data_IF_943397812670
#
_entry.id   IF_943397812670
#
_cell.length_a   1.000
_cell.length_b   1.000
_cell.length_c   1.000
_cell.angle_alpha   90.00
_cell.angle_beta   90.00
_cell.angle_gamma   90.00
#
_symmetry.space_group_name_H-M   'P 1'
#
loop_
_entity.id
_entity.type
_entity.pdbx_description
1 polymer ?
#
# COMPACT_ATOMS: atom_id res chain seq x y z
N UNK A 1 -24.61 10.20 -24.37
CA UNK A 1 -23.32 9.71 -24.50
C UNK A 1 -22.41 8.80 -23.68
N UNK A 2 -21.58 7.60 -24.17
CA UNK A 2 -20.79 6.80 -23.81
C UNK A 2 -19.60 7.33 -22.56
N UNK A 3 -19.93 7.54 -20.94
CA UNK A 3 -19.03 7.66 -20.04
C UNK A 3 -17.58 7.55 -20.30
N UNK A 4 -17.09 8.21 -21.09
CA UNK A 4 -15.52 7.88 -20.81
C UNK A 4 -14.68 8.21 -20.07
N UNK A 5 -14.18 7.60 -19.32
CA UNK A 5 -12.89 7.33 -18.23
C UNK A 5 -11.83 8.41 -17.87
N UNK A 6 -12.26 8.81 -17.46
CA UNK A 6 -11.21 10.64 -17.21
C UNK A 6 -10.00 9.60 -16.75
N UNK A 7 -8.13 9.81 -17.14
CA UNK A 7 -7.27 9.00 -16.50
C UNK A 7 -7.14 9.37 -15.03
N UNK A 8 -7.71 10.01 -14.51
CA UNK A 8 -7.85 9.79 -13.17
C UNK A 8 -8.52 8.85 -12.24
N UNK A 9 -9.35 8.52 -13.31
CA UNK A 9 -10.68 7.11 -13.00
C UNK A 9 -10.55 6.42 -14.03
N UNK A 10 -9.78 5.91 -14.37
CA UNK A 10 -8.93 4.45 -15.13
C UNK A 10 -7.52 4.20 -14.22
N UNK A 11 -7.20 4.89 -13.43
CA UNK A 11 -5.95 4.71 -12.44
C UNK A 11 -6.65 3.74 -10.97
N UNK A 12 -8.27 4.53 -11.04
CA UNK A 12 -8.35 4.03 -9.44
C UNK A 12 -9.29 2.65 -10.16
N UNK A 13 -9.82 2.34 -11.32
CA UNK A 13 -10.13 1.38 -11.67
C UNK A 13 -8.82 0.32 -11.45
N UNK A 14 -7.76 0.53 -12.38
CA UNK A 14 -6.45 -0.25 -12.40
C UNK A 14 -6.33 -0.80 -10.98
N UNK A 15 -5.92 -0.15 -10.17
CA UNK A 15 -5.87 -0.16 -8.34
C UNK A 15 -6.72 -1.22 -8.16
N UNK A 16 -7.62 -0.84 -8.31
CA UNK A 16 -8.99 -1.64 -7.71
C UNK A 16 -9.00 -3.34 -7.83
N UNK A 17 -8.60 -3.13 -8.91
CA UNK A 17 -8.38 -4.52 -9.91
C UNK A 17 -6.95 -5.46 -9.51
N UNK A 18 -5.96 -4.50 -9.52
CA UNK A 18 -4.68 -4.80 -9.03
C UNK A 18 -5.24 -5.80 -7.63
N UNK A 19 -5.75 -4.73 -7.04
CA UNK A 19 -6.07 -4.99 -5.28
C UNK A 19 -6.96 -6.52 -5.35
N UNK A 20 -7.88 -6.88 -6.31
CA UNK A 20 -8.60 -7.68 -6.49
C UNK A 20 -7.44 -9.24 -7.12
N UNK A 21 -6.75 -8.49 -8.29
CA UNK A 21 -5.93 -9.52 -8.70
C UNK A 21 -4.79 -10.37 -7.21
N UNK A 22 -4.75 -9.42 -6.47
CA UNK A 22 -3.88 -9.95 -5.72
C UNK A 22 -4.39 -9.98 -4.06
N UNK A 23 -6.06 -10.45 -4.13
CA UNK A 23 -6.45 -10.86 -3.13
C UNK A 23 -6.71 -10.07 -2.67
N UNK A 24 -7.31 -8.83 -2.53
CA UNK A 24 -6.96 -8.01 -1.17
C UNK A 24 -7.82 -6.94 -1.12
N UNK A 25 -8.64 -7.27 -2.26
CA UNK A 25 -9.99 -6.32 -2.69
C UNK A 25 -10.96 -7.11 -1.40
N UNK A 26 -11.60 -6.34 -0.58
CA UNK A 26 -12.80 -5.92 0.36
C UNK A 26 -14.17 -6.03 -0.25
N UNK A 27 -14.89 -6.88 0.71
CA UNK A 27 -16.61 -6.58 0.25
C UNK A 27 -16.52 -5.20 0.78
N UNK A 28 -18.03 -4.59 0.33
CA UNK A 28 -18.55 -3.13 0.76
C UNK A 28 -18.48 -3.41 2.49
N UNK A 29 -18.97 -4.72 2.85
CA UNK A 29 -18.91 -4.95 4.67
C UNK A 29 -17.42 -5.44 5.29
N UNK A 30 -16.39 -5.26 4.32
CA UNK A 30 -15.25 -5.43 4.87
C UNK A 30 -14.33 -6.34 5.56
N UNK A 31 -15.47 -7.60 5.75
CA UNK A 31 -15.22 -8.75 6.51
C UNK A 31 -14.52 -9.60 5.69
N UNK A 32 -15.01 -9.79 4.02
CA UNK A 32 -14.93 -10.84 3.32
C UNK A 32 -14.11 -10.56 2.18
N UNK A 33 -13.33 -10.83 1.66
CA UNK A 33 -12.61 -10.86 0.04
C UNK A 33 -13.56 -11.30 -0.96
N UNK A 34 -13.27 -10.24 -2.11
CA UNK A 34 -14.24 -9.92 -2.91
C UNK A 34 -13.78 -11.41 -3.96
N UNK A 35 -14.25 -12.43 -4.57
CA UNK A 35 -13.90 -13.50 -5.07
C UNK A 35 -14.56 -13.67 -6.75
N UNK A 36 -15.74 -13.07 -7.06
CA UNK A 36 -16.08 -12.41 -8.44
C UNK A 36 -15.48 -11.35 -9.43
N UNK A 37 -14.90 -11.92 -10.26
CA UNK A 37 -14.73 -10.76 -11.04
C UNK A 37 -15.53 -9.72 -11.77
N UNK A 38 -16.74 -10.38 -11.90
CA UNK A 38 -17.64 -8.87 -11.82
C UNK A 38 -18.28 -7.89 -11.02
N UNK A 39 -17.75 -8.32 -9.80
CA UNK A 39 -17.97 -7.97 -8.41
C UNK A 39 -17.04 -6.89 -8.35
N UNK A 40 -15.77 -7.38 -8.46
CA UNK A 40 -14.50 -6.05 -8.83
C UNK A 40 -14.73 -5.51 -9.86
N UNK A 41 -15.10 -5.40 -10.78
CA UNK A 41 -15.61 -4.38 -11.95
C UNK A 41 -16.73 -3.57 -11.44
N UNK A 42 -17.53 -3.87 -10.90
CA UNK A 42 -18.54 -3.05 -10.26
C UNK A 42 -18.06 -1.98 -9.05
N UNK A 43 -17.57 -2.78 -8.06
CA UNK A 43 -17.09 -1.84 -7.45
C UNK A 43 -15.98 -1.20 -7.79
N UNK A 44 -14.69 -1.38 -8.87
CA UNK A 44 -14.12 -0.75 -9.23
C UNK A 44 -14.70 0.70 -10.32
N UNK A 45 -15.67 0.46 -10.82
CA UNK A 45 -16.34 1.21 -11.63
C UNK A 45 -17.06 2.30 -10.60
N UNK A 46 -17.52 1.96 -9.19
CA UNK A 46 -18.46 2.88 -8.47
C UNK A 46 -17.27 3.25 -7.69
N UNK A 47 -16.09 3.23 -7.48
CA UNK A 47 -15.17 3.89 -6.59
C UNK A 47 -14.12 4.82 -7.42
N UNK A 48 -14.24 5.06 -8.36
CA UNK A 48 -14.15 5.30 -9.62
C UNK A 48 -15.00 6.37 -10.51
N UNK A 49 -16.11 6.64 -9.72
CA UNK A 49 -17.48 7.30 -9.93
C UNK A 49 -17.62 7.42 -12.01
N UNK A 50 -17.42 5.93 -12.06
CA UNK A 50 -17.70 5.82 -13.63
C UNK A 50 -19.01 4.85 -13.77
N UNK A 51 -19.71 4.20 -12.59
CA UNK A 51 -20.92 3.70 -12.68
C UNK A 51 -21.85 4.22 -13.64
N UNK A 52 -22.44 3.76 -14.58
CA UNK A 52 -23.37 4.36 -15.41
C UNK A 52 -24.87 4.03 -14.52
N UNK A 53 -25.04 3.29 -13.25
CA UNK A 53 -26.42 3.27 -12.67
C UNK A 53 -26.37 4.16 -11.36
N UNK A 54 -25.12 4.96 -11.46
CA UNK A 54 -24.77 5.95 -10.19
C UNK A 54 -25.30 7.08 -10.37
N UNK A 55 -25.90 8.24 -9.84
CA UNK A 55 -26.59 9.66 -10.52
C UNK A 55 -25.20 10.52 -10.47
N UNK A 56 -25.05 12.06 -10.93
CA UNK A 56 -23.66 12.07 -10.78
C UNK A 56 -22.96 12.71 -9.28
N UNK A 57 -24.35 12.83 -8.68
CA UNK A 57 -24.11 13.49 -7.24
C UNK A 57 -23.25 11.94 -6.60
N UNK A 58 -23.57 11.20 -6.89
CA UNK A 58 -23.37 9.74 -6.43
C UNK A 58 -21.63 9.39 -6.60
N UNK A 59 -21.88 9.70 -7.69
CA UNK A 59 -20.16 9.31 -8.85
C UNK A 59 -19.43 10.55 -8.05
N UNK A 60 -19.75 11.68 -8.00
CA UNK A 60 -18.59 12.65 -7.39
C UNK A 60 -18.34 12.15 -5.83
N UNK A 61 -19.52 11.78 -5.18
CA UNK A 61 -19.12 11.26 -3.83
C UNK A 61 -18.23 10.06 -3.63
N UNK A 62 -18.53 8.93 -4.49
CA UNK A 62 -18.06 7.80 -4.22
C UNK A 62 -16.14 8.28 -4.92
N UNK A 63 -16.33 8.98 -6.05
CA UNK A 63 -14.52 9.40 -6.14
C UNK A 63 -14.10 10.29 -5.11
N UNK A 64 -14.71 11.05 -4.61
CA UNK A 64 -14.04 11.84 -3.36
C UNK A 64 -13.71 10.78 -2.14
N UNK A 65 -14.79 10.20 -1.95
CA UNK A 65 -14.53 8.97 -1.17
C UNK A 65 -13.24 8.34 -0.77
N UNK A 66 -13.34 7.84 -2.66
CA UNK A 66 -11.90 7.21 -2.50
C UNK A 66 -10.70 7.60 -2.93
N UNK A 67 -10.44 8.79 -3.16
CA UNK A 67 -9.46 9.95 -3.15
C UNK A 67 -9.00 9.96 -2.06
N UNK A 68 -9.57 10.02 -1.08
CA UNK A 68 -9.50 10.55 0.24
C UNK A 68 -9.00 8.80 1.26
N UNK A 69 -9.54 8.04 1.04
CA UNK A 69 -9.26 6.27 1.26
C UNK A 69 -7.67 6.56 0.61
N UNK A 70 -7.44 6.66 -0.68
CA UNK A 70 -5.88 6.41 -1.00
C UNK A 70 -4.77 7.81 -0.60
N UNK A 71 -5.41 8.68 0.14
CA UNK A 71 -4.28 9.97 0.57
C UNK A 71 -4.51 9.37 1.84
N UNK A 72 -5.08 8.41 2.31
CA UNK A 72 -4.80 8.07 3.80
C UNK A 72 -4.10 6.88 3.90
N UNK A 73 -3.81 5.79 2.74
CA UNK A 73 -3.27 4.94 2.88
C UNK A 73 -3.97 3.47 3.08
N UNK A 74 -5.71 3.76 2.96
CA UNK A 74 -6.58 2.62 3.82
C UNK A 74 -6.91 1.35 2.91
N UNK A 75 -6.51 1.58 1.22
CA UNK A 75 -6.27 0.66 -0.05
C UNK A 75 -6.13 -0.45 0.72
N UNK A 76 -6.41 -1.35 0.15
CA UNK A 76 -6.22 -2.89 0.49
C UNK A 76 -4.50 -2.93 -0.36
N UNK A 77 -4.03 -2.65 -1.52
CA UNK A 77 -2.72 -2.15 -1.42
C UNK A 77 -2.08 -1.52 -0.28
N UNK A 78 -2.32 -0.64 -0.05
CA UNK A 78 -1.66 -0.20 1.01
C UNK A 78 -1.02 -0.74 2.31
N UNK A 79 -2.74 -1.26 2.70
CA UNK A 79 -2.51 -2.39 3.63
C UNK A 79 -1.54 -3.57 3.49
N UNK A 80 -1.67 -3.93 2.71
CA UNK A 80 -0.99 -5.32 2.03
C UNK A 80 0.65 -4.77 2.14
N UNK A 81 1.20 -4.03 1.35
CA UNK A 81 2.75 -3.03 1.06
C UNK A 81 3.05 -2.87 2.66
N UNK A 82 2.22 -2.61 3.84
CA UNK A 82 2.79 -1.67 4.65
C UNK A 82 2.68 -3.61 5.43
N UNK A 83 1.97 -4.48 5.26
CA UNK A 83 2.17 -5.56 6.09
C UNK A 83 3.72 -6.43 5.73
N UNK A 84 3.86 -6.07 3.93
CA UNK A 84 4.86 -6.73 3.57
C UNK A 84 6.48 -5.93 4.09
N UNK A 85 6.14 -4.85 4.01
CA UNK A 85 7.43 -4.08 4.84
C UNK A 85 8.05 -4.54 6.26
N UNK A 86 6.69 -4.60 6.80
CA UNK A 86 6.88 -5.27 8.32
C UNK A 86 6.85 -6.57 8.43
N UNK A 87 6.94 -7.43 7.59
CA UNK A 87 7.24 -9.05 7.50
C UNK A 87 8.33 -8.99 6.99
N UNK A 88 9.34 -8.01 5.60
CA UNK A 88 10.09 -7.76 5.54
C UNK A 88 11.46 -7.55 6.73
N UNK A 89 10.95 -6.27 7.28
CA UNK A 89 11.95 -5.95 8.43
C UNK A 89 11.86 -7.26 9.18
N UNK A 90 10.88 -7.78 9.84
CA UNK A 90 11.03 -8.88 10.58
C UNK A 90 11.95 -10.25 9.93
N UNK A 91 11.78 -10.28 8.87
CA UNK A 91 12.19 -11.71 7.76
C UNK A 91 14.08 -11.67 7.00
N UNK A 92 14.17 -10.31 7.13
CA UNK A 92 15.35 -9.96 6.62
C UNK A 92 16.02 -9.46 8.12
N UNK A 93 17.13 -10.76 7.97
CA UNK A 93 17.98 -10.67 8.72
C UNK A 93 19.12 -9.05 9.05
N UNK A 94 18.98 -8.88 10.34
CA UNK A 94 19.61 -8.07 11.43
C UNK A 94 19.31 -6.72 11.44
N UNK A 95 19.80 -5.95 12.23
CA UNK A 95 19.69 -4.28 12.26
C UNK A 95 20.03 -3.68 10.72
N UNK A 96 19.78 -2.96 10.48
CA UNK A 96 19.90 -1.82 9.13
C UNK A 96 20.79 -1.39 9.32
N UNK A 97 22.19 -1.06 8.09
CA UNK A 97 23.27 0.15 8.61
C UNK A 97 23.41 0.81 9.10
N UNK A 98 22.23 1.81 9.03
CA UNK A 98 21.59 3.03 9.67
C UNK A 98 21.42 2.56 11.15
N UNK A 99 20.85 1.48 11.91
CA UNK A 99 20.42 1.27 13.07
C UNK A 99 21.77 1.03 13.83
N UNK A 100 22.43 0.33 13.05
CA UNK A 100 23.75 -0.56 13.66
C UNK A 100 24.31 0.78 13.88
N UNK A 101 25.12 1.87 13.02
CA UNK A 101 25.46 2.76 13.07
C UNK A 101 25.41 4.04 14.13
N UNK A 102 23.78 3.87 14.47
CA UNK A 102 23.00 4.43 15.86
C UNK A 102 23.39 4.01 16.38
N UNK A 103 23.79 3.01 17.12
CA UNK A 103 24.33 1.97 17.89
C UNK A 103 25.45 2.15 18.37
N UNK A 104 26.36 1.60 17.44
CA UNK A 104 27.88 2.07 17.58
C UNK A 104 28.19 3.85 17.39
N UNK A 105 27.56 4.67 17.53
CA UNK A 105 27.58 5.83 17.71
C UNK A 105 27.52 5.72 19.32
N UNK A 106 26.27 5.45 19.75
CA UNK A 106 25.98 5.20 21.28
C UNK A 106 26.94 4.22 21.97
N UNK A 107 27.69 3.55 21.79
CA UNK A 107 29.10 3.09 22.41
C UNK A 107 30.52 3.38 21.97
N UNK A 108 30.35 4.46 21.27
CA UNK A 108 31.43 5.58 21.00
C UNK A 108 32.44 4.46 20.08
N UNK A 109 32.15 4.05 19.42
CA UNK A 109 33.00 3.15 18.58
C UNK A 109 33.69 3.98 17.50
N UNK A 110 35.09 3.72 17.82
CA UNK A 110 35.86 4.76 16.79
C UNK A 110 35.84 4.07 15.56
N UNK A 111 35.97 4.88 14.47
CA UNK A 111 35.94 4.68 12.85
C UNK A 111 34.24 4.14 12.65
N UNK A 112 33.93 4.21 13.03
CA UNK A 112 32.10 3.61 12.80
C UNK A 112 32.07 4.54 11.07
N UNK A 113 32.14 5.49 10.70
CA UNK A 113 31.63 6.36 9.52
C UNK A 113 32.27 5.49 8.72
N UNK A 114 33.34 4.54 8.51
CA UNK A 114 34.15 4.40 7.59
C UNK A 114 33.55 2.75 7.59
N UNK A 115 32.87 2.42 8.75
CA UNK A 115 32.36 0.79 8.22
C UNK A 115 31.15 0.47 7.66
N UNK A 116 31.53 -0.88 7.22
CA UNK A 116 30.13 -1.25 6.42
C UNK A 116 29.34 -1.75 7.60
N UNK A 117 27.89 -2.25 6.46
CA UNK A 117 27.13 -3.04 7.68
C UNK A 117 27.46 -4.11 8.43
N UNK A 118 27.94 -5.35 7.67
CA UNK A 118 28.84 -6.58 8.69
C UNK A 118 30.24 -6.41 9.70
N UNK A 119 30.46 -5.22 9.33
CA UNK A 119 31.72 -4.08 10.31
C UNK A 119 31.34 -3.70 11.31
N UNK A 120 30.02 -3.04 11.09
CA UNK A 120 29.17 -2.54 12.77
C UNK A 120 28.53 -3.93 12.76
N UNK A 121 28.03 -4.52 12.49
CA UNK A 121 27.47 -5.56 13.30
C UNK A 121 28.91 -6.40 14.12
N UNK A 122 29.69 -6.94 13.45
CA UNK A 122 31.17 -7.06 13.99
C UNK A 122 31.55 -6.94 15.46
N UNK A 123 31.14 -5.13 15.38
CA UNK A 123 32.18 -4.41 15.99
C UNK A 123 31.12 -3.88 17.21
N UNK A 124 29.57 -4.39 17.17
CA UNK A 124 28.92 -4.63 18.05
C UNK A 124 28.72 -5.39 19.52
N UNK A 125 29.29 -6.42 18.32
CA UNK A 125 29.17 -7.97 18.99
C UNK A 125 30.27 -8.61 20.25
N UNK A 126 31.44 -7.49 19.81
CA UNK A 126 33.01 -7.47 20.33
C UNK A 126 32.78 -6.92 21.86
#
# INVERSE_FOLDING_TARGET
MAIHQTPAQRKTVERVMHEFKHGELKTARGTRKVKNPKQAVAIALSEAGASKYDTPKERAHNLRRTKKKERRGETGQAAAEGRRHTAQRRAGDGKTRSELYREAKRRDIPGRSKMNKQQLERALHR
#
